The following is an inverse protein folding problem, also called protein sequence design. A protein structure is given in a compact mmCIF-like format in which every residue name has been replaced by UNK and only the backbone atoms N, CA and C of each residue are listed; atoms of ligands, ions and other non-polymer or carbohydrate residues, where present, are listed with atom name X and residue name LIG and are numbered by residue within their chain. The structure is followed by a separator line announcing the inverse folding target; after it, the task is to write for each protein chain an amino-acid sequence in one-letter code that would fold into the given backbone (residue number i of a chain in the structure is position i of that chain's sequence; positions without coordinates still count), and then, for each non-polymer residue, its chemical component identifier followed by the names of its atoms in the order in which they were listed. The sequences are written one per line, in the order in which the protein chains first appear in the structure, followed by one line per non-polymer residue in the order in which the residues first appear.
data_IF_667993623731
#
_entry.id   IF_667993623731
#
_cell.length_a   1.000
_cell.length_b   1.000
_cell.length_c   1.000
_cell.angle_alpha   90.00
_cell.angle_beta   90.00
_cell.angle_gamma   90.00
#
_symmetry.space_group_name_H-M   'P 1'
#
loop_
_entity.id
_entity.type
_entity.pdbx_description
1 polymer ?
#
# COMPACT_ATOMS: atom_id res chain seq x y z
N UNK A 1 1.31 -13.24 -12.13
CA UNK A 1 -0.10 -12.85 -11.19
C UNK A 1 -0.67 -12.15 -12.14
N UNK A 2 -2.02 -12.69 -12.32
CA UNK A 2 -2.65 -11.66 -13.51
C UNK A 2 -3.89 -10.70 -12.55
N UNK A 3 -3.30 -9.77 -11.38
CA UNK A 3 -4.00 -9.19 -10.29
C UNK A 3 -5.08 -8.50 -11.10
N UNK A 4 -5.05 -7.84 -12.40
CA UNK A 4 -6.05 -7.03 -12.74
C UNK A 4 -6.69 -7.79 -13.95
N UNK A 5 -7.18 -9.17 -14.09
CA UNK A 5 -7.94 -9.82 -14.95
C UNK A 5 -9.09 -8.94 -15.30
N UNK A 6 -9.62 -8.92 -16.17
CA UNK A 6 -10.67 -8.03 -16.72
C UNK A 6 -10.80 -7.04 -16.12
N UNK A 7 -9.59 -5.74 -15.46
CA UNK A 7 -9.95 -5.05 -15.68
C UNK A 7 -9.39 -3.90 -16.73
N UNK A 8 -10.21 -2.71 -17.05
CA UNK A 8 -10.53 -2.25 -17.88
C UNK A 8 -9.63 -0.26 -17.52
N UNK A 9 -8.78 -0.02 -17.79
CA UNK A 9 -7.86 1.11 -17.41
C UNK A 9 -7.72 2.04 -18.71
N UNK A 10 -8.13 3.01 -18.28
CA UNK A 10 -8.04 4.40 -19.61
C UNK A 10 -6.60 5.10 -18.57
N UNK A 11 -5.82 5.35 -19.51
CA UNK A 11 -4.27 5.66 -19.27
C UNK A 11 -4.19 7.06 -19.47
N UNK A 12 -4.29 8.28 -19.29
CA UNK A 12 -4.20 9.74 -19.78
C UNK A 12 -2.77 10.16 -19.54
N UNK A 13 -2.14 10.76 -20.13
CA UNK A 13 -1.13 11.28 -20.31
C UNK A 13 -0.15 12.40 -20.28
N UNK A 14 -0.13 13.01 -19.88
CA UNK A 14 0.31 14.85 -19.29
C UNK A 14 1.52 14.80 -20.17
N UNK A 15 1.91 15.82 -20.78
CA UNK A 15 3.53 16.83 -21.68
C UNK A 15 4.33 16.69 -19.93
N UNK A 16 5.82 15.70 -20.06
CA UNK A 16 6.61 15.83 -19.19
C UNK A 16 7.37 14.90 -19.32
N UNK A 17 8.76 15.16 -18.68
CA UNK A 17 9.24 14.59 -19.04
C UNK A 17 9.44 12.71 -18.44
N UNK A 18 8.29 12.87 -17.38
CA UNK A 18 8.35 11.27 -16.98
C UNK A 18 7.27 10.68 -17.48
N UNK A 19 7.08 11.11 -19.01
CA UNK A 19 6.24 10.66 -19.87
C UNK A 19 6.39 9.15 -20.42
N UNK A 20 7.94 8.90 -20.43
CA UNK A 20 8.45 7.60 -21.12
C UNK A 20 8.17 6.61 -19.92
N UNK A 21 8.23 7.18 -18.10
CA UNK A 21 7.63 6.21 -17.19
C UNK A 21 6.14 5.37 -17.70
N UNK A 22 5.11 6.16 -18.09
CA UNK A 22 4.06 5.69 -18.73
C UNK A 22 4.11 4.49 -19.89
N UNK A 23 5.06 3.89 -20.64
CA UNK A 23 5.43 2.89 -21.22
C UNK A 23 5.53 2.10 -20.49
N UNK A 24 6.56 1.83 -19.39
CA UNK A 24 6.29 0.32 -18.57
C UNK A 24 5.16 0.68 -17.52
N UNK A 25 4.28 1.06 -17.26
CA UNK A 25 3.09 1.01 -16.15
C UNK A 25 1.82 0.69 -17.20
N UNK A 26 2.48 0.94 -18.42
CA UNK A 26 1.15 0.42 -19.50
C UNK A 26 1.93 -1.24 -19.86
N UNK A 27 2.93 -1.50 -19.96
CA UNK A 27 3.48 -3.31 -20.06
C UNK A 27 3.01 -4.05 -18.78
N UNK A 28 3.13 -3.36 -17.81
CA UNK A 28 3.30 -3.77 -16.02
C UNK A 28 1.54 -4.31 -16.41
N UNK A 29 0.88 -3.27 -16.31
CA UNK A 29 -0.46 -3.21 -16.28
C UNK A 29 -1.34 -4.53 -17.30
N UNK A 30 -0.60 -4.40 -18.33
CA UNK A 30 -1.24 -5.81 -19.27
C UNK A 30 -0.65 -7.00 -18.66
N UNK A 31 0.18 -6.88 -18.02
CA UNK A 31 1.44 -8.16 -17.85
C UNK A 31 0.51 -8.35 -16.69
N UNK A 32 -0.35 -7.97 -15.69
CA UNK A 32 -1.01 -7.67 -14.90
C UNK A 32 -1.99 -8.60 -15.10
N UNK A 33 -2.60 -8.37 -16.28
CA UNK A 33 -4.07 -8.83 -16.83
C UNK A 33 -4.98 -7.76 -17.30
N UNK A 34 -5.03 -5.95 -17.35
CA UNK A 34 -5.91 -5.26 -16.97
C UNK A 34 -5.56 -5.22 -18.80
N UNK A 35 -6.80 -4.88 -19.23
CA UNK A 35 -6.82 -4.59 -20.48
C UNK A 35 -6.56 -2.69 -20.52
N UNK A 36 -5.66 -2.32 -21.51
CA UNK A 36 -5.34 -0.52 -21.07
C UNK A 36 -5.74 -0.39 -22.46
N UNK A 37 -6.14 0.97 -22.34
CA UNK A 37 -6.43 2.13 -23.43
C UNK A 37 -5.39 3.27 -22.94
N UNK A 38 -4.80 3.85 -23.83
CA UNK A 38 -4.46 5.51 -23.45
C UNK A 38 -4.60 6.35 -24.39
N UNK A 39 -4.94 7.80 -23.48
CA UNK A 39 -5.12 8.88 -24.00
C UNK A 39 -4.21 9.68 -24.17
N UNK A 40 -3.81 10.22 -24.25
CA UNK A 40 -2.32 11.32 -24.95
C UNK A 40 -2.83 12.95 -25.13
N UNK A 41 -2.25 13.81 -24.46
CA UNK A 41 -2.32 15.24 -24.42
C UNK A 41 -1.85 15.18 -25.61
N UNK A 42 -1.97 16.72 -26.13
CA UNK A 42 -1.03 17.13 -27.13
C UNK A 42 0.62 16.95 -27.18
N UNK A 43 0.47 17.41 -25.86
CA UNK A 43 1.96 18.17 -25.35
C UNK A 43 2.67 16.69 -25.20
N UNK A 44 1.90 15.66 -24.12
CA UNK A 44 2.70 14.12 -24.38
C UNK A 44 3.34 13.40 -25.55
N UNK A 45 2.69 13.90 -26.77
CA UNK A 45 3.18 13.38 -27.86
C UNK A 45 4.52 13.98 -28.40
N UNK A 46 5.07 15.21 -28.00
CA UNK A 46 6.18 15.36 -27.76
C UNK A 46 7.16 14.40 -27.17
N UNK A 47 7.29 14.22 -25.75
CA UNK A 47 8.07 13.31 -25.19
C UNK A 47 8.10 12.01 -25.19
N UNK A 48 6.86 10.98 -25.66
CA UNK A 48 6.60 9.94 -26.08
C UNK A 48 5.74 9.63 -27.35
N UNK A 49 6.25 8.73 -28.75
CA UNK A 49 5.03 8.76 -29.25
C UNK A 49 3.90 7.52 -29.09
N UNK A 50 2.68 8.30 -29.77
CA UNK A 50 1.65 7.05 -29.80
C UNK A 50 1.90 5.77 -30.44
N UNK A 51 2.55 5.62 -31.14
CA UNK A 51 3.05 4.27 -31.91
C UNK A 51 3.95 3.28 -30.76
N UNK A 52 4.75 3.65 -29.51
CA UNK A 52 5.06 2.93 -28.75
C UNK A 52 3.65 2.30 -27.66
N UNK A 53 2.88 3.16 -27.17
CA UNK A 53 1.83 3.09 -26.35
C UNK A 53 1.05 2.28 -27.09
N UNK A 54 0.91 2.40 -28.01
CA UNK A 54 -0.36 1.39 -28.87
C UNK A 54 0.49 0.02 -29.26
N UNK A 55 1.13 0.12 -29.24
CA UNK A 55 2.35 -1.51 -29.31
C UNK A 55 2.54 -2.02 -28.09
N UNK A 56 2.37 -1.10 -27.23
CA UNK A 56 2.45 -1.84 -25.56
C UNK A 56 1.22 -2.17 -24.73
N UNK A 57 -0.26 -1.35 -25.52
CA UNK A 57 -1.14 -1.46 -24.76
C UNK A 57 -1.89 -2.60 -25.78
N UNK A 58 -2.12 -2.58 -26.68
CA UNK A 58 -2.58 -3.60 -27.99
C UNK A 58 -3.72 -2.81 -28.43
N UNK A 59 -4.16 -1.87 -28.51
CA UNK A 59 -5.01 -0.85 -28.49
C UNK A 59 -4.66 0.64 -29.24
N UNK A 60 -5.66 0.61 -29.85
CA UNK A 60 -5.03 2.58 -30.69
C UNK A 60 -5.36 3.64 -29.69
N UNK A 61 -4.16 4.41 -29.94
CA UNK A 61 -4.14 5.65 -28.80
C UNK A 61 -4.76 6.87 -28.75
N UNK A 62 -5.61 7.12 -28.25
CA UNK A 62 -6.55 7.96 -28.41
C UNK A 62 -5.67 9.77 -28.43
N UNK A 63 -6.24 10.90 -29.20
CA UNK A 63 -5.17 11.69 -28.83
C UNK A 63 -6.27 13.13 -28.99
N UNK A 64 -6.62 13.13 -30.17
CA UNK A 64 -7.77 13.87 -30.08
C UNK A 64 -9.07 13.94 -30.15
N UNK A 65 -9.81 15.15 -29.64
CA UNK A 65 -11.45 15.22 -28.87
C UNK A 65 -12.47 14.90 -29.73
N UNK A 66 -11.69 15.37 -31.07
CA UNK A 66 -13.06 15.49 -32.63
C UNK A 66 -11.84 14.68 -34.11
N UNK A 67 -12.00 13.09 -33.33
CA UNK A 67 -12.03 11.71 -34.28
C UNK A 67 -12.98 11.54 -34.80
N UNK A 68 -12.70 11.67 -36.46
CA UNK A 68 -13.96 11.59 -36.94
C UNK A 68 -14.17 10.18 -37.51
N UNK A 69 -13.19 9.04 -37.32
CA UNK A 69 -13.95 7.80 -36.63
C UNK A 69 -14.41 7.53 -35.16
N UNK A 70 -14.26 8.33 -34.54
CA UNK A 70 -14.43 7.72 -33.06
C UNK A 70 -15.94 8.55 -32.65
N UNK A 71 -16.04 10.06 -33.09
CA UNK A 71 -17.09 10.70 -33.11
C UNK A 71 -18.46 10.53 -33.73
N UNK A 72 -18.67 9.20 -34.28
CA UNK A 72 -20.01 8.61 -34.42
C UNK A 72 -20.45 8.02 -33.61
N UNK A 73 -19.80 7.40 -32.62
CA UNK A 73 -20.30 6.85 -30.96
C UNK A 73 -20.07 8.06 -29.86
N UNK A 74 -19.88 8.77 -29.91
CA UNK A 74 -18.96 10.09 -28.73
C UNK A 74 -18.19 9.56 -27.96
N UNK A 75 -17.03 9.31 -28.64
CA UNK A 75 -16.07 8.36 -28.65
C UNK A 75 -15.20 8.71 -27.13
N UNK A 76 -15.82 9.96 -26.54
CA UNK A 76 -15.08 10.21 -24.96
C UNK A 76 -15.72 9.49 -24.02
N UNK A 77 -17.34 9.42 -24.10
CA UNK A 77 -18.83 8.86 -22.90
C UNK A 77 -18.18 7.71 -23.11
N UNK A 78 -17.69 7.34 -24.23
CA UNK A 78 -18.42 5.72 -24.39
C UNK A 78 -16.64 4.93 -23.42
N UNK A 79 -15.55 5.81 -23.78
CA UNK A 79 -14.29 5.47 -23.32
C UNK A 79 -14.52 5.85 -21.45
N UNK A 80 -15.46 6.59 -21.48
CA UNK A 80 -15.30 6.86 -19.92
C UNK A 80 -15.89 5.82 -19.28
N UNK A 81 -17.26 5.06 -19.96
CA UNK A 81 -18.33 4.49 -19.60
C UNK A 81 -17.65 2.92 -19.50
N UNK A 82 -16.42 2.77 -20.29
CA UNK A 82 -15.85 1.61 -20.49
C UNK A 82 -15.04 1.08 -19.55
N UNK A 83 -13.98 2.11 -18.93
CA UNK A 83 -13.16 2.28 -18.27
C UNK A 83 -14.09 1.70 -16.35
N UNK A 84 -13.11 0.92 -15.69
CA UNK A 84 -13.17 0.47 -14.21
C UNK A 84 -12.27 1.62 -13.37
N UNK A 85 -11.06 2.37 -14.07
CA UNK A 85 -10.44 3.14 -13.58
C UNK A 85 -10.06 4.16 -14.29
N UNK A 86 -9.70 5.64 -14.21
CA UNK A 86 -9.01 6.42 -14.04
C UNK A 86 -7.74 6.70 -14.16
N UNK A 87 -6.34 6.59 -14.96
CA UNK A 87 -5.42 6.71 -14.69
C UNK A 87 -4.53 7.91 -14.91
N UNK A 88 -4.11 9.08 -14.43
CA UNK A 88 -2.78 9.90 -14.97
C UNK A 88 -1.82 10.18 -14.79
N UNK A 89 -1.39 9.88 -15.84
CA UNK A 89 0.50 9.36 -15.30
C UNK A 89 1.21 9.48 -16.65
N UNK A 90 2.00 10.78 -16.71
CA UNK A 90 2.39 11.50 -15.23
C UNK A 90 0.92 12.92 -15.62
N UNK A 91 0.77 13.38 -14.22
CA UNK A 91 -0.51 14.53 -14.41
C UNK A 91 0.66 15.48 -14.23
N UNK A 92 0.72 16.62 -15.41
CA UNK A 92 1.24 18.13 -15.26
C UNK A 92 0.10 19.01 -14.22
N UNK A 93 0.78 20.03 -14.05
CA UNK A 93 0.57 21.45 -13.45
C UNK A 93 -0.46 21.51 -14.27
N UNK A 94 -0.48 21.99 -15.77
CA UNK A 94 -1.21 22.29 -16.66
C UNK A 94 -2.44 21.42 -16.58
N UNK A 95 -2.34 20.17 -16.45
CA UNK A 95 -3.82 19.25 -16.36
C UNK A 95 -4.18 19.26 -15.25
N UNK A 96 -3.31 19.28 -13.71
CA UNK A 96 -4.27 19.59 -12.55
C UNK A 96 -4.92 20.82 -12.39
N UNK A 97 -4.45 21.65 -13.13
CA UNK A 97 -5.20 22.91 -13.29
C UNK A 97 -6.58 23.02 -13.98
N UNK A 98 -6.62 22.17 -15.36
CA UNK A 98 -7.67 22.36 -16.03
C UNK A 98 -8.70 21.51 -15.02
N UNK A 99 -8.59 20.23 -14.47
CA UNK A 99 -9.47 19.28 -13.87
C UNK A 99 -10.10 19.91 -12.99
N UNK A 100 -9.03 21.00 -11.90
CA UNK A 100 -9.43 21.33 -10.79
C UNK A 100 -10.40 22.31 -10.81
N UNK A 101 -10.41 23.07 -11.75
CA UNK A 101 -11.50 24.32 -12.85
C UNK A 101 -12.35 23.82 -13.52
N UNK A 102 -12.16 22.60 -14.07
CA UNK A 102 -13.65 21.49 -14.43
C UNK A 102 -13.40 22.42 -16.20
N UNK A 103 -11.94 22.58 -16.69
CA UNK A 103 -12.20 22.79 -17.65
C UNK A 103 -12.03 21.32 -19.17
N UNK A 104 -12.20 21.62 -20.46
CA UNK A 104 -12.87 20.38 -20.91
C UNK A 104 -12.67 20.74 -22.51
N UNK A 105 -11.28 21.40 -22.98
CA UNK A 105 -10.76 21.78 -23.86
C UNK A 105 -9.83 20.63 -24.47
N UNK A 106 -9.32 19.31 -23.71
CA UNK A 106 -8.78 17.80 -24.86
C UNK A 106 -9.78 16.91 -24.45
N UNK A 107 -9.66 15.93 -25.22
CA UNK A 107 -10.03 14.40 -25.05
C UNK A 107 -9.76 14.15 -23.35
N UNK A 108 -8.55 14.39 -22.89
CA UNK A 108 -8.12 13.74 -21.43
C UNK A 108 -9.16 14.51 -20.36
N UNK A 109 -9.47 15.59 -20.36
CA UNK A 109 -9.74 16.72 -19.78
C UNK A 109 -11.50 16.67 -19.79
N UNK A 110 -11.78 16.50 -20.99
CA UNK A 110 -13.39 15.90 -21.22
C UNK A 110 -13.60 14.87 -20.69
N UNK A 111 -12.80 13.64 -20.46
CA UNK A 111 -13.46 12.33 -20.21
C UNK A 111 -13.39 12.15 -18.95
N UNK A 112 -11.91 13.24 -18.35
CA UNK A 112 -12.03 13.39 -16.79
C UNK A 112 -13.62 14.08 -15.87
N UNK A 113 -14.25 14.93 -16.63
CA UNK A 113 -15.80 15.73 -16.38
C UNK A 113 -16.54 14.56 -16.03
N UNK A 114 -16.71 13.20 -17.30
CA UNK A 114 -17.68 12.55 -17.13
C UNK A 114 -17.28 11.14 -16.84
N UNK A 115 -16.59 11.23 -16.14
CA UNK A 115 -16.06 9.74 -15.49
C UNK A 115 -16.22 9.46 -13.81
N UNK A 116 -16.89 8.14 -14.01
CA UNK A 116 -17.40 8.09 -12.35
C UNK A 116 -16.92 7.23 -11.62
N UNK A 117 -15.87 6.31 -12.41
CA UNK A 117 -14.60 5.58 -12.24
C UNK A 117 -13.94 6.35 -11.30
N UNK A 118 -13.05 5.67 -10.02
CA UNK A 118 -11.53 6.04 -8.90
C UNK A 118 -10.76 6.32 -10.28
N UNK A 119 -10.43 7.92 -9.82
CA UNK A 119 -9.46 8.24 -10.17
C UNK A 119 -8.02 8.40 -9.62
N UNK A 120 -7.03 8.20 -10.05
CA UNK A 120 -5.54 7.83 -9.51
C UNK A 120 -5.06 9.12 -10.63
N UNK A 121 -4.14 9.97 -9.85
CA UNK A 121 -3.60 11.32 -10.74
C UNK A 121 -2.06 10.57 -10.12
N UNK A 122 -0.92 11.16 -10.80
CA UNK A 122 0.68 10.65 -10.53
C UNK A 122 1.39 12.34 -10.49
N UNK A 123 1.28 12.84 -10.16
CA UNK A 123 1.79 14.11 -10.43
C UNK A 123 2.90 14.35 -10.72
N UNK A 124 3.79 15.16 -11.89
CA UNK A 124 5.04 15.07 -11.90
C UNK A 124 5.50 16.64 -12.78
N UNK A 125 6.10 17.37 -12.15
CA UNK A 125 6.66 18.87 -12.46
C UNK A 125 8.09 19.15 -11.86
N UNK A 126 8.67 20.47 -12.23
CA UNK A 126 9.76 20.81 -11.24
C UNK A 126 9.66 21.08 -9.51
N UNK A 127 10.77 20.87 -8.86
CA UNK A 127 10.14 21.83 -7.44
C UNK A 127 9.37 22.85 -7.35
N UNK A 128 9.63 23.79 -7.87
CA UNK A 128 8.99 25.01 -7.46
C UNK A 128 7.64 25.46 -8.55
N UNK A 129 7.51 24.45 -8.92
CA UNK A 129 6.09 24.40 -10.09
C UNK A 129 5.09 23.54 -8.76
N UNK A 130 5.40 22.25 -7.80
CA UNK A 130 4.96 21.56 -7.19
C UNK A 130 4.42 22.45 -5.83
N UNK A 131 5.58 22.56 -5.23
CA UNK A 131 5.48 24.27 -4.32
C UNK A 131 4.54 25.48 -4.49
N UNK A 132 4.50 25.52 -5.90
CA UNK A 132 3.44 26.88 -6.70
C UNK A 132 1.86 26.84 -5.57
N UNK A 133 1.36 27.84 -4.62
CA UNK A 133 0.75 27.94 -3.92
C UNK A 133 -1.22 27.53 -4.98
N UNK A 134 -0.84 27.83 -6.57
CA UNK A 134 -1.87 27.71 -7.47
C UNK A 134 -2.06 25.86 -7.88
N UNK A 135 -1.23 25.18 -7.50
CA UNK A 135 -0.64 23.71 -7.49
C UNK A 135 -1.09 22.97 -6.66
N UNK A 136 -0.91 23.55 -5.27
CA UNK A 136 -1.27 22.90 -3.79
C UNK A 136 -2.94 22.97 -3.60
N UNK A 137 -3.72 23.96 -4.18
CA UNK A 137 -5.02 24.43 -4.15
C UNK A 137 -5.39 22.99 -5.11
N UNK A 138 -4.94 23.35 -6.35
CA UNK A 138 -5.70 22.37 -7.32
C UNK A 138 -5.74 21.00 -7.20
N UNK A 139 -4.36 20.64 -6.06
CA UNK A 139 -4.30 19.10 -5.45
C UNK A 139 -5.39 19.31 -4.26
N UNK A 140 -5.87 19.98 -3.76
CA UNK A 140 -6.35 19.72 -2.63
C UNK A 140 -7.90 19.73 -3.27
N UNK A 141 -8.19 20.58 -3.88
CA UNK A 141 -9.64 20.59 -5.08
C UNK A 141 -9.92 19.47 -5.25
N UNK A 142 -8.98 18.52 -6.02
CA UNK A 142 -9.10 17.08 -6.48
C UNK A 142 -9.09 16.44 -5.59
N UNK A 143 -8.52 16.26 -4.48
CA UNK A 143 -8.62 15.26 -3.41
C UNK A 143 -9.82 15.28 -2.88
N UNK A 144 -10.44 16.87 -2.51
CA UNK A 144 -11.66 16.66 -2.12
C UNK A 144 -13.35 16.29 -2.57
N UNK A 145 -12.58 15.77 -4.27
CA UNK A 145 -13.58 15.15 -5.47
C UNK A 145 -13.21 13.72 -5.26
N UNK A 146 -12.18 13.55 -4.24
CA UNK A 146 -12.23 11.85 -4.11
C UNK A 146 -11.03 11.47 -5.45
N UNK A 147 -10.35 12.20 -5.66
CA UNK A 147 -9.33 12.02 -6.86
C UNK A 147 -8.26 11.53 -5.41
N UNK A 148 -7.23 10.31 -6.20
CA UNK A 148 -6.27 9.47 -5.36
C UNK A 148 -5.22 10.21 -5.74
N UNK A 149 -4.23 10.98 -5.03
CA UNK A 149 -2.52 11.13 -5.57
C UNK A 149 -1.56 10.78 -5.05
N UNK A 150 -0.85 10.59 -6.33
CA UNK A 150 -0.26 9.09 -6.15
C UNK A 150 1.79 10.18 -6.48
N UNK A 151 2.15 10.33 -5.28
CA UNK A 151 3.56 11.02 -5.77
C UNK A 151 3.15 12.37 -5.34
N UNK A 152 4.06 13.48 -6.25
CA UNK A 152 5.13 12.83 -6.41
C UNK A 152 6.00 12.82 -5.45
N UNK A 153 7.12 12.07 -5.72
CA UNK A 153 8.61 11.53 -5.19
C UNK A 153 9.05 12.38 -4.93
N UNK A 154 10.04 12.46 -3.49
CA UNK A 154 11.93 13.14 -3.83
C UNK A 154 12.56 12.11 -4.73
N UNK A 155 13.49 13.64 -5.15
CA UNK A 155 14.43 12.61 -5.66
C UNK A 155 15.49 14.12 -6.78
N UNK A 156 16.65 13.58 -7.32
CA UNK A 156 16.82 14.34 -8.50
C UNK A 156 16.29 14.91 -9.95
N UNK A 157 16.22 16.22 -9.96
CA UNK A 157 15.21 16.11 -11.59
C UNK A 157 16.35 16.18 -12.52
N UNK A 158 15.55 16.51 -13.57
CA UNK A 158 15.98 16.24 -14.70
C UNK A 158 16.94 17.84 -14.87
N UNK A 159 16.51 19.28 -14.10
CA UNK A 159 17.02 20.44 -13.79
C UNK A 159 18.49 19.96 -13.52
N UNK A 160 18.38 19.29 -12.84
CA UNK A 160 19.37 19.34 -11.76
C UNK A 160 19.14 19.83 -10.15
N UNK A 161 17.62 19.82 -10.12
CA UNK A 161 17.25 19.75 -8.54
C UNK A 161 17.31 18.79 -7.67
N UNK A 162 17.36 18.88 -6.37
CA UNK A 162 16.87 17.89 -5.62
C UNK A 162 15.81 18.43 -4.82
N UNK A 163 14.42 17.54 -5.19
CA UNK A 163 13.11 17.68 -4.30
C UNK A 163 11.77 16.91 -4.51
N UNK A 164 10.50 17.30 -4.50
CA UNK A 164 9.73 16.82 -4.35
C UNK A 164 9.40 17.34 -5.93
N UNK A 165 8.77 16.39 -6.71
CA UNK A 165 8.11 16.73 -7.84
C UNK A 165 8.63 15.59 -9.06
N UNK A 166 8.89 14.48 -8.67
CA UNK A 166 9.15 13.11 -9.67
C UNK A 166 8.07 12.57 -9.46
N UNK A 167 7.18 11.77 -11.05
CA UNK A 167 6.60 11.39 -11.11
C UNK A 167 6.71 9.99 -10.37
N UNK A 168 5.58 8.98 -9.60
CA UNK A 168 5.73 8.14 -8.53
C UNK A 168 6.32 7.09 -9.63
N UNK A 169 6.81 5.88 -9.14
CA UNK A 169 7.40 4.83 -9.58
C UNK A 169 6.05 4.06 -10.29
N UNK A 170 5.71 3.24 -11.36
CA UNK A 170 5.01 2.68 -11.79
C UNK A 170 4.25 1.38 -10.83
N UNK A 171 5.44 1.08 -9.84
CA UNK A 171 5.00 -0.25 -8.72
C UNK A 171 4.10 0.77 -8.02
N UNK A 172 4.72 1.71 -6.93
CA UNK A 172 3.72 2.55 -5.89
C UNK A 172 2.16 2.96 -6.85
N UNK A 173 1.89 2.68 -8.02
CA UNK A 173 0.92 3.27 -8.44
C UNK A 173 -0.10 2.38 -8.93
N UNK A 174 0.31 1.37 -9.13
CA UNK A 174 0.02 -0.14 -9.28
C UNK A 174 -0.35 -0.59 -7.93
N UNK A 175 0.31 -0.20 -6.81
CA UNK A 175 -0.10 -0.15 -5.45
C UNK A 175 -1.47 0.32 -5.02
N UNK A 176 -1.20 1.69 -5.43
CA UNK A 176 -2.26 2.57 -5.26
C UNK A 176 -3.78 2.57 -6.48
N UNK A 177 -3.55 1.19 -7.08
CA UNK A 177 -5.27 1.53 -7.90
C UNK A 177 -5.11 -0.05 -7.02
N UNK A 178 -4.72 -0.96 -6.34
CA UNK A 178 -5.32 -2.41 -5.37
C UNK A 178 -6.05 -1.67 -4.28
N UNK A 179 -5.48 -0.34 -4.01
CA UNK A 179 -6.22 0.10 -2.87
C UNK A 179 -7.39 1.41 -2.80
N UNK A 180 -7.72 1.51 -3.97
CA UNK A 180 -8.81 2.58 -4.42
C UNK A 180 -10.49 2.20 -3.97
N UNK A 181 -10.51 0.78 -3.91
CA UNK A 181 -11.66 0.54 -2.69
C UNK A 181 -11.60 0.65 -1.55
N UNK A 182 -10.41 1.62 -0.55
CA UNK A 182 -10.48 1.55 0.46
C UNK A 182 -10.05 3.05 1.11
N UNK A 183 -10.00 3.79 -0.05
CA UNK A 183 -9.63 5.38 0.24
C UNK A 183 -10.49 6.11 0.80
N UNK A 184 -9.50 6.37 2.24
CA UNK A 184 -10.59 7.16 3.30
C UNK A 184 -11.65 6.91 4.06
N UNK A 185 -11.75 4.82 4.03
CA UNK A 185 -12.60 4.67 4.85
C UNK A 185 -12.21 4.64 6.20
N UNK A 186 -10.78 5.03 6.63
CA UNK A 186 -10.60 5.31 8.22
C UNK A 186 -10.20 6.30 8.60
N UNK A 187 -10.99 7.72 7.38
CA UNK A 187 -10.47 8.95 7.61
C UNK A 187 -10.18 9.62 9.12
N UNK A 188 -9.33 9.75 9.82
CA UNK A 188 -9.43 10.69 10.79
C UNK A 188 -9.07 9.64 11.99
N UNK A 189 -8.91 8.16 12.04
CA UNK A 189 -8.27 6.85 12.69
C UNK A 189 -7.03 7.04 12.93
N UNK A 190 -6.58 6.52 13.82
CA UNK A 190 -5.09 6.01 14.49
C UNK A 190 -5.10 5.15 14.19
N UNK A 191 -3.94 4.32 13.82
CA UNK A 191 -3.80 2.98 13.41
C UNK A 191 -2.46 2.85 13.85
N UNK A 192 -2.02 2.12 14.40
CA UNK A 192 -0.77 0.90 15.24
C UNK A 192 -0.46 -0.18 14.42
N UNK A 193 0.60 -0.62 13.35
CA UNK A 193 1.10 -1.36 12.84
C UNK A 193 2.10 -1.75 13.23
N UNK A 194 2.23 -3.24 13.85
CA UNK A 194 3.32 -4.37 14.14
C UNK A 194 4.17 -4.75 12.76
N UNK A 195 5.70 -4.61 12.57
CA UNK A 195 6.43 -5.33 11.15
C UNK A 195 7.19 -5.86 11.50
N UNK A 196 7.80 -6.70 10.76
CA UNK A 196 8.76 -7.39 10.17
C UNK A 196 9.10 -8.49 11.23
N UNK A 197 10.19 -9.30 11.37
CA UNK A 197 11.21 -10.12 12.62
C UNK A 197 11.59 -9.15 13.75
N UNK A 198 11.88 -10.01 15.09
CA UNK A 198 12.34 -10.01 15.69
C UNK A 198 13.62 -10.30 15.78
N UNK A 199 14.93 -9.78 16.49
CA UNK A 199 15.85 -10.30 16.89
C UNK A 199 16.69 -10.33 18.13
N UNK A 200 16.69 -11.20 18.78
CA UNK A 200 17.34 -12.28 20.14
C UNK A 200 18.73 -11.92 20.09
N UNK A 201 19.11 -11.27 20.64
CA UNK A 201 21.35 -11.71 20.63
C UNK A 201 21.30 -12.71 21.25
N UNK A 202 22.27 -13.11 20.97
CA UNK A 202 23.07 -14.27 21.72
C UNK A 202 24.29 -13.52 21.95
N UNK A 203 24.89 -12.64 20.74
CA UNK A 203 26.09 -11.71 21.29
C UNK A 203 26.15 -10.91 19.99
N UNK A 204 26.63 -10.18 20.27
CA UNK A 204 27.10 -8.71 19.15
C UNK A 204 26.96 -9.22 17.86
N UNK A 205 27.17 -10.53 17.74
CA UNK A 205 27.42 -11.08 16.11
C UNK A 205 25.96 -11.82 15.36
N UNK A 206 25.51 -12.53 16.46
CA UNK A 206 24.72 -13.82 16.34
C UNK A 206 23.22 -13.35 17.12
N UNK A 207 22.76 -13.63 16.66
CA UNK A 207 20.90 -13.96 16.62
C UNK A 207 20.09 -14.68 16.82
N UNK A 208 18.98 -14.86 17.13
CA UNK A 208 17.96 -15.89 16.78
C UNK A 208 16.90 -15.01 16.39
N UNK A 209 16.29 -15.63 14.96
CA UNK A 209 15.41 -14.60 14.35
C UNK A 209 14.40 -15.59 13.72
N UNK A 210 13.34 -15.37 12.96
CA UNK A 210 11.50 -16.15 12.22
C UNK A 210 12.33 -15.28 10.57
N UNK A 211 11.83 -16.13 10.17
CA UNK A 211 11.76 -15.68 8.54
C UNK A 211 10.70 -14.92 7.86
N UNK A 212 10.24 -13.57 8.67
CA UNK A 212 9.30 -12.83 8.37
C UNK A 212 10.32 -11.98 7.57
N UNK A 213 9.90 -11.36 5.99
CA UNK A 213 10.32 -10.53 5.34
C UNK A 213 9.72 -8.99 6.07
N UNK A 214 8.71 -8.80 6.58
CA UNK A 214 7.95 -7.69 7.26
C UNK A 214 6.72 -6.90 5.97
N UNK A 215 6.66 -7.93 4.66
CA UNK A 215 6.33 -7.29 3.39
C UNK A 215 4.60 -7.24 3.86
N UNK A 216 3.52 -8.23 4.45
CA UNK A 216 2.57 -8.11 5.35
C UNK A 216 1.53 -6.69 6.23
N UNK A 217 3.03 -6.48 7.21
CA UNK A 217 2.63 -5.94 8.15
C UNK A 217 3.08 -3.91 7.38
N UNK A 218 4.09 -3.99 6.43
CA UNK A 218 4.38 -2.96 5.61
C UNK A 218 2.93 -2.86 4.43
N UNK A 219 2.79 -3.66 3.49
CA UNK A 219 1.60 -2.97 3.07
C UNK A 219 0.30 -3.26 3.91
N UNK A 220 -0.74 -3.28 4.98
CA UNK A 220 -1.26 -3.25 5.92
C UNK A 220 -0.76 -1.34 6.65
N UNK A 221 0.25 -1.03 6.78
CA UNK A 221 0.31 0.36 6.81
C UNK A 221 0.52 1.18 5.65
N UNK A 222 0.79 0.41 4.33
CA UNK A 222 0.36 1.33 2.85
C UNK A 222 -1.00 1.36 3.30
N UNK A 223 -2.13 0.09 3.23
CA UNK A 223 -3.30 -0.06 2.98
C UNK A 223 -3.71 0.93 3.65
N UNK A 224 -3.85 1.14 5.29
CA UNK A 224 -4.18 2.30 6.28
C UNK A 224 -3.81 3.44 5.81
N UNK A 225 -2.80 4.12 5.54
CA UNK A 225 -2.29 5.30 5.11
C UNK A 225 -3.58 5.65 4.25
N UNK A 226 -3.56 5.10 2.66
CA UNK A 226 -4.18 5.04 1.62
C UNK A 226 -6.08 5.17 2.42
N UNK A 227 -6.33 4.96 3.36
CA UNK A 227 -7.39 4.60 3.93
C UNK A 227 -7.82 5.72 4.86
N UNK A 228 -6.74 6.88 4.72
CA UNK A 228 -6.91 8.16 5.51
C UNK A 228 -6.42 8.03 6.63
N UNK A 229 -5.86 7.29 7.20
CA UNK A 229 -5.47 6.82 8.79
C UNK A 229 -4.12 7.45 8.69
N UNK A 230 -3.85 8.12 10.38
CA UNK A 230 -2.96 8.50 11.09
C UNK A 230 -2.00 7.26 11.25
N UNK A 231 -1.19 7.01 10.19
CA UNK A 231 -0.32 5.30 10.60
C UNK A 231 1.16 5.56 11.37
N UNK A 232 0.92 4.78 12.48
CA UNK A 232 2.42 4.55 13.06
C UNK A 232 3.09 2.85 12.84
N UNK A 233 3.98 3.12 12.19
CA UNK A 233 4.61 1.45 11.82
C UNK A 233 5.75 1.43 12.74
N UNK A 234 5.89 0.56 13.79
CA UNK A 234 6.37 -0.12 14.54
C UNK A 234 7.42 -1.53 14.26
N UNK A 235 8.80 -1.28 13.27
CA UNK A 235 8.93 -2.32 12.51
C UNK A 235 10.56 -3.26 13.23
N UNK A 236 10.41 -4.60 13.71
CA UNK A 236 11.79 -5.35 13.69
C UNK A 236 12.69 -4.86 12.26
N UNK A 237 13.38 -5.88 12.41
CA UNK A 237 14.84 -5.63 11.23
C UNK A 237 14.18 -6.03 10.17
N UNK A 238 14.08 -5.28 8.82
CA UNK A 238 13.54 -4.95 7.60
C UNK A 238 14.69 -4.52 6.42
N UNK A 239 14.88 -4.66 5.34
CA UNK A 239 15.11 -4.25 4.14
C UNK A 239 14.22 -3.13 3.43
N UNK A 240 13.17 -3.57 4.35
CA UNK A 240 11.85 -2.66 3.29
C UNK A 240 12.10 -1.09 3.85
N UNK A 241 11.32 -0.34 2.75
CA UNK A 241 11.06 0.92 2.62
C UNK A 241 10.03 1.14 3.12
N UNK A 242 9.99 2.45 4.52
CA UNK A 242 9.03 2.88 5.23
C UNK A 242 7.64 3.47 3.74
N UNK A 243 6.45 3.12 3.98
CA UNK A 243 5.39 4.00 3.34
C UNK A 243 5.78 5.41 3.59
N UNK A 244 5.45 5.95 2.37
CA UNK A 244 5.07 7.84 2.76
C UNK A 244 3.83 8.00 3.59
N UNK A 245 4.67 9.05 4.12
CA UNK A 245 3.08 9.69 5.22
C UNK A 245 3.04 8.83 6.54
N UNK A 246 4.13 8.02 6.77
CA UNK A 246 3.74 6.63 7.71
C UNK A 246 4.83 6.99 8.70
N UNK A 247 4.35 7.40 10.30
CA UNK A 247 5.54 7.54 11.58
C UNK A 247 6.03 6.17 11.72
N UNK A 248 7.34 6.38 11.54
CA UNK A 248 8.34 5.01 11.66
C UNK A 248 9.03 5.25 12.77
N UNK A 249 9.03 3.60 13.81
CA UNK A 249 9.87 3.52 14.49
C UNK A 249 10.85 2.02 14.29
N UNK A 250 12.02 1.75 14.40
CA UNK A 250 12.77 0.64 14.13
C UNK A 250 12.80 0.05 15.63
N UNK A 251 12.92 -1.04 15.54
CA UNK A 251 13.17 -1.94 17.07
C UNK A 251 14.25 -3.24 16.18
N UNK A 252 14.87 -3.82 17.75
CA UNK A 252 15.33 -4.87 17.07
C UNK A 252 15.04 -6.41 17.57
N UNK A 253 14.91 -6.43 19.28
CA UNK A 253 14.08 -7.57 19.98
C UNK A 253 12.69 -7.33 19.88
N UNK A 254 12.03 -8.17 20.55
CA UNK A 254 10.24 -8.49 20.90
C UNK A 254 10.36 -7.40 21.68
N UNK A 255 11.38 -7.04 23.47
CA UNK A 255 11.53 -6.25 24.42
C UNK A 255 11.18 -4.56 23.87
N UNK A 256 12.32 -4.25 22.97
CA UNK A 256 11.99 -3.18 22.37
C UNK A 256 10.61 -3.08 21.28
N UNK A 257 10.23 -3.29 20.98
CA UNK A 257 8.96 -3.47 19.77
C UNK A 257 8.01 -3.52 21.18
N UNK A 258 7.95 -4.13 22.14
CA UNK A 258 6.65 -3.71 23.05
C UNK A 258 7.15 -3.20 24.01
N UNK A 259 8.56 -2.06 24.01
CA UNK A 259 8.17 -1.27 24.86
C UNK A 259 7.96 0.19 24.03
N UNK A 260 7.83 0.24 22.84
CA UNK A 260 7.82 1.00 21.70
C UNK A 260 6.37 1.19 21.43
N UNK A 261 5.79 -0.24 21.24
CA UNK A 261 4.02 -0.44 20.97
C UNK A 261 3.35 0.75 22.94
N UNK A 262 3.58 0.20 23.89
CA UNK A 262 3.36 0.72 25.04
C UNK A 262 3.12 1.78 25.19
N UNK A 263 4.65 2.57 24.93
CA UNK A 263 4.96 4.17 24.96
C UNK A 263 4.15 4.85 23.87
N UNK A 264 3.50 4.21 22.41
CA UNK A 264 2.64 5.23 21.49
C UNK A 264 1.65 4.59 21.94
N UNK A 265 0.98 3.61 22.45
CA UNK A 265 -0.36 3.72 22.21
C UNK A 265 -1.41 5.03 23.15
N UNK A 266 -2.07 5.44 21.77
CA UNK A 266 -3.02 5.98 22.71
C UNK A 266 -4.75 5.31 22.83
N UNK A 267 -5.13 6.42 23.50
CA UNK A 267 -6.89 6.20 23.75
C UNK A 267 -7.71 5.92 22.19
N UNK A 268 -8.27 5.12 21.60
CA UNK A 268 -9.34 5.12 20.66
C UNK A 268 -8.68 4.46 19.27
N UNK A 269 -7.01 4.06 19.17
CA UNK A 269 -6.39 3.43 18.53
C UNK A 269 -6.77 2.36 17.87
N UNK A 270 -6.63 2.09 16.62
CA UNK A 270 -6.51 0.42 15.81
C UNK A 270 -5.61 0.13 16.18
N UNK A 271 -4.99 -0.87 16.72
CA UNK A 271 -4.15 -1.91 16.97
C UNK A 271 -3.66 -3.13 15.94
N UNK A 272 -3.00 -3.02 15.36
CA UNK A 272 -2.36 -3.85 13.98
C UNK A 272 -1.37 -5.15 14.36
N UNK A 273 -1.22 -5.73 15.20
CA UNK A 273 -0.35 -6.84 15.33
C UNK A 273 0.03 -7.93 14.27
N UNK A 274 0.79 -7.41 13.52
CA UNK A 274 1.39 -8.35 12.19
C UNK A 274 3.12 -8.37 12.51
N UNK A 275 3.89 -8.20 13.45
CA UNK A 275 4.76 -8.56 13.41
C UNK A 275 5.32 -9.78 13.78
N UNK A 276 6.17 -10.54 13.25
CA UNK A 276 6.14 -11.65 13.67
C UNK A 276 7.35 -11.39 14.99
N UNK A 277 7.25 -11.70 15.80
CA UNK A 277 7.95 -11.49 16.98
C UNK A 277 8.07 -12.85 17.90
N UNK A 278 9.72 -13.23 18.19
CA UNK A 278 10.10 -14.29 18.80
C UNK A 278 9.59 -14.58 19.88
N UNK A 279 9.04 -15.89 20.40
CA UNK A 279 8.35 -16.41 21.48
C UNK A 279 9.30 -16.28 22.63
N UNK A 280 10.54 -16.46 22.36
CA UNK A 280 11.71 -16.68 23.60
C UNK A 280 12.95 -15.78 23.02
N UNK A 281 13.31 -15.23 24.01
CA UNK A 281 14.76 -14.74 24.19
C UNK A 281 15.81 -15.44 24.76
N UNK A 282 16.98 -14.75 24.24
CA UNK A 282 18.52 -15.51 25.07
C UNK A 282 18.33 -14.98 26.65
N UNK A 283 18.23 -15.57 27.34
CA UNK A 283 18.54 -15.43 28.70
C UNK A 283 19.31 -14.38 29.53
N UNK A 284 20.62 -14.92 28.54
CA UNK A 284 21.92 -14.08 28.82
C UNK A 284 22.78 -13.56 27.76
N UNK A 285 22.14 -12.54 27.18
CA UNK A 285 22.45 -11.78 26.12
C UNK A 285 24.27 -11.62 26.11
N UNK A 286 25.54 -12.58 25.66
CA UNK A 286 26.92 -12.05 25.68
C UNK A 286 27.26 -10.67 25.18
N UNK A 287 28.24 -10.00 25.98
CA UNK A 287 28.58 -8.49 25.56
C UNK A 287 29.67 -8.71 24.54
N UNK A 288 30.22 -9.87 24.52
CA UNK A 288 31.30 -10.02 23.37
C UNK A 288 31.08 -11.15 22.62
N UNK A 289 31.58 -11.48 21.92
CA UNK A 289 31.37 -12.72 20.74
C UNK A 289 32.17 -13.86 21.28
N UNK A 290 30.84 -14.74 21.37
CA UNK A 290 31.55 -16.20 22.03
C UNK A 290 32.43 -16.84 21.03
N UNK A 291 33.53 -16.61 21.38
CA UNK A 291 34.81 -17.91 20.15
C UNK A 291 34.43 -18.90 20.78
N UNK A 292 34.98 -20.06 19.45
CA UNK A 292 35.06 -21.04 19.47
C UNK A 292 35.72 -21.52 20.82
N UNK A 293 35.59 -22.45 21.75
CA UNK A 293 36.14 -22.51 22.44
C UNK A 293 36.08 -24.33 22.83
N UNK A 294 34.32 -24.49 22.68
CA UNK A 294 34.03 -25.82 23.18
C UNK A 294 33.04 -26.66 21.57
N UNK A 295 33.02 -28.11 21.82
CA UNK A 295 32.75 -29.16 20.84
C UNK A 295 31.13 -28.77 20.53
N UNK A 296 30.57 -28.23 22.12
CA UNK A 296 28.72 -28.53 22.30
C UNK A 296 28.87 -27.48 22.89
N UNK A 297 27.54 -26.16 22.29
CA UNK A 297 27.38 -25.60 23.42
C UNK A 297 25.53 -25.09 23.75
N UNK A 298 25.44 -24.50 24.65
CA UNK A 298 23.91 -24.52 25.01
C UNK A 298 23.82 -23.24 25.14
N UNK A 299 22.34 -23.02 24.37
CA UNK A 299 21.75 -21.28 24.70
C UNK A 299 20.39 -21.58 26.20
N UNK A 300 20.28 -20.65 26.80
CA UNK A 300 19.27 -20.64 27.50
C UNK A 300 18.36 -19.54 27.16
N UNK A 301 16.98 -19.84 27.13
CA UNK A 301 16.22 -18.91 26.41
C UNK A 301 14.65 -19.02 27.80
N UNK A 302 14.23 -17.40 27.50
CA UNK A 302 13.29 -16.76 28.52
C UNK A 302 11.91 -16.76 27.50
N UNK A 303 10.85 -16.08 28.01
CA UNK A 303 9.87 -16.12 27.23
C UNK A 303 9.82 -14.69 27.36
N UNK A 304 8.97 -14.18 25.92
CA UNK A 304 9.38 -12.43 25.64
C UNK A 304 8.07 -12.31 26.04
N UNK A 305 7.64 -11.53 26.15
CA UNK A 305 6.15 -10.73 26.39
C UNK A 305 5.45 -10.39 24.87
N UNK A 306 3.94 -10.89 25.26
CA UNK A 306 2.84 -11.26 24.51
C UNK A 306 2.77 -9.89 24.18
N UNK A 307 2.59 -9.18 23.72
CA UNK A 307 2.63 -8.00 22.94
C UNK A 307 1.06 -7.58 22.65
N UNK A 308 0.63 -8.37 21.87
CA UNK A 308 -1.59 -8.26 21.78
C UNK A 308 -1.64 -8.31 22.79
N UNK A 309 -1.65 -9.50 23.91
CA UNK A 309 -2.31 -9.82 25.27
C UNK A 309 -2.39 -8.60 26.13
N UNK A 310 -1.05 -7.71 26.03
CA UNK A 310 -0.74 -6.40 26.80
C UNK A 310 -1.13 -5.40 26.14
N UNK A 311 -1.34 -5.53 25.25
CA UNK A 311 -2.28 -4.18 24.65
C UNK A 311 -3.80 -4.03 24.70
N UNK A 312 -3.96 -5.36 24.82
CA UNK A 312 -5.32 -5.73 24.92
C UNK A 312 -6.03 -5.21 26.36
N UNK A 313 -5.44 -5.43 27.78
CA UNK A 313 -5.12 -5.35 28.71
C UNK A 313 -5.08 -3.88 28.93
N UNK A 314 -4.48 -3.05 28.25
CA UNK A 314 -4.41 -1.46 28.74
C UNK A 314 -5.74 -1.03 28.30
N UNK A 315 -6.84 -1.76 27.49
CA UNK A 315 -7.69 -1.38 27.40
C UNK A 315 -8.10 0.35 26.45
N UNK A 316 -6.91 0.49 26.04
CA UNK A 316 -6.75 1.89 25.20
C UNK A 316 -7.30 1.67 24.17
N UNK A 317 -6.44 0.53 23.17
CA UNK A 317 -7.56 0.33 21.50
C UNK A 317 -8.86 0.64 21.63
N UNK A 318 -9.28 1.29 20.66
CA UNK A 318 -10.92 0.60 19.60
C UNK A 318 -11.06 -0.21 18.89
N UNK A 319 -10.02 -0.81 18.56
CA UNK A 319 -9.63 -2.34 17.50
C UNK A 319 -8.87 -3.06 17.96
N UNK A 320 -8.67 -4.47 18.18
CA UNK A 320 -7.85 -5.15 18.18
C UNK A 320 -7.39 -6.18 17.43
N UNK A 321 -6.30 -6.17 16.54
CA UNK A 321 -6.31 -7.38 15.59
C UNK A 321 -4.76 -7.83 15.69
N UNK A 322 -5.25 -9.17 15.73
CA UNK A 322 -3.92 -10.37 15.85
C UNK A 322 -3.61 -11.19 14.45
N UNK A 323 -2.58 -11.94 14.43
CA UNK A 323 -2.50 -12.44 13.13
C UNK A 323 -1.82 -13.93 13.90
N UNK A 324 -2.61 -14.85 13.04
CA UNK A 324 -1.93 -16.13 13.35
C UNK A 324 -1.18 -17.09 12.05
N UNK A 325 0.03 -17.16 11.89
CA UNK A 325 0.74 -17.70 10.85
C UNK A 325 0.90 -19.07 11.70
N UNK A 326 0.56 -20.23 11.14
CA UNK A 326 0.41 -21.81 11.19
C UNK A 326 1.14 -22.74 10.56
N UNK A 327 1.44 -23.84 10.68
CA UNK A 327 1.46 -24.28 9.49
C UNK A 327 0.78 -25.67 9.18
N UNK A 328 -0.48 -25.58 10.28
CA UNK A 328 -1.23 -26.31 10.30
C UNK A 328 -2.48 -25.88 11.25
N UNK A 329 -3.93 -26.73 10.70
CA UNK A 329 -4.93 -26.45 11.77
C UNK A 329 -5.04 -25.00 11.87
N UNK A 330 -4.65 -24.24 11.10
CA UNK A 330 -4.36 -22.48 10.63
C UNK A 330 -6.06 -22.29 11.37
N UNK A 331 -7.35 -22.67 11.49
CA UNK A 331 -8.23 -21.62 11.70
C UNK A 331 -8.52 -22.02 12.87
N UNK A 332 -8.76 -23.55 13.48
CA UNK A 332 -8.47 -24.01 14.77
C UNK A 332 -7.73 -22.85 16.03
N UNK A 333 -6.24 -22.63 15.67
CA UNK A 333 -5.71 -21.72 16.28
C UNK A 333 -5.80 -20.36 16.20
N UNK A 334 -6.14 -19.90 15.11
CA UNK A 334 -6.77 -18.37 15.00
C UNK A 334 -8.20 -18.11 15.64
N UNK A 335 -9.25 -19.19 15.57
CA UNK A 335 -10.53 -19.06 16.85
C UNK A 335 -9.57 -18.95 18.31
N UNK A 336 -8.88 -20.00 18.32
CA UNK A 336 -8.12 -20.05 20.02
C UNK A 336 -7.14 -18.35 20.37
N UNK A 337 -6.84 -18.34 19.56
CA UNK A 337 -6.46 -16.92 19.70
C UNK A 337 -7.36 -16.29 19.51
N UNK A 338 -8.12 -15.51 18.85
CA UNK A 338 -9.25 -14.97 19.12
C UNK A 338 -10.02 -15.01 20.33
N UNK A 339 -10.44 -16.01 20.92
CA UNK A 339 -11.29 -16.63 22.44
C UNK A 339 -10.10 -15.51 23.29
N UNK A 340 -9.01 -16.78 23.35
CA UNK A 340 -7.95 -16.16 24.78
C UNK A 340 -7.09 -14.83 24.81
N UNK A 341 -7.18 -14.31 23.49
CA UNK A 341 -6.37 -13.25 23.73
C UNK A 341 -7.49 -11.71 23.71
N UNK A 342 -8.89 -12.17 23.64
CA UNK A 342 -10.09 -11.12 23.57
C UNK A 342 -9.48 -10.22 22.53
N UNK A 343 -9.12 -10.57 21.51
CA UNK A 343 -8.58 -9.75 20.14
C UNK A 343 -9.49 -9.31 19.26
N UNK A 344 -10.73 -8.37 18.49
CA UNK A 344 -11.13 -7.95 17.62
C UNK A 344 -11.86 -8.98 16.43
N UNK A 345 -10.33 -8.72 15.96
CA UNK A 345 -10.14 -9.67 14.73
C UNK A 345 -8.99 -10.74 14.75
N UNK A 346 -8.74 -11.61 14.03
CA UNK A 346 -7.76 -12.16 13.62
C UNK A 346 -7.25 -12.72 12.36
N UNK A 347 -6.50 -12.96 12.12
CA UNK A 347 -6.07 -12.93 10.48
C UNK A 347 -5.24 -14.15 10.49
N UNK A 348 -5.47 -15.12 9.89
CA UNK A 348 -5.38 -16.73 9.54
C UNK A 348 -4.68 -16.69 8.61
N UNK A 349 -3.45 -17.33 8.64
CA UNK A 349 -2.28 -17.32 7.54
C UNK A 349 -1.49 -18.65 7.99
N UNK A 350 -1.63 -19.78 6.50
CA UNK A 350 -1.54 -20.77 6.27
C UNK A 350 0.10 -20.18 5.78
N UNK A 351 0.91 -21.00 6.48
CA UNK A 351 2.70 -20.10 6.48
C UNK A 351 3.26 -21.67 6.34
N UNK A 352 4.72 -21.20 5.40
CA UNK A 352 5.70 -22.66 5.16
C UNK A 352 6.57 -22.42 4.04
N UNK A 353 7.36 -23.37 3.60
CA UNK A 353 8.00 -23.69 2.40
C UNK A 353 7.70 -22.87 1.59
N UNK A 354 7.28 -21.73 0.84
CA UNK A 354 6.88 -21.10 -0.43
C UNK A 354 5.78 -20.68 0.22
N UNK A 355 4.95 -20.42 1.16
CA UNK A 355 3.72 -19.97 1.74
C UNK A 355 4.11 -19.12 2.51
N UNK A 356 3.43 -17.68 2.36
CA UNK A 356 3.26 -16.83 3.09
C UNK A 356 4.39 -15.87 3.52
N UNK A 357 5.60 -16.21 4.01
CA UNK A 357 7.11 -15.51 4.09
C UNK A 357 7.68 -15.70 3.00
N UNK A 358 8.36 -14.15 2.91
CA UNK A 358 8.98 -13.97 1.96
C UNK A 358 8.87 -13.71 0.05
N UNK A 359 7.16 -14.28 -0.30
CA UNK A 359 6.53 -13.92 -0.93
C UNK A 359 5.95 -12.44 -0.99
N UNK A 360 5.52 -12.10 -2.44
CA UNK A 360 4.48 -11.35 -2.23
C UNK A 360 2.97 -11.52 -2.45
N UNK A 361 2.67 -12.73 -3.01
CA UNK A 361 1.64 -12.79 -3.00
C UNK A 361 0.87 -13.64 -1.35
N UNK A 362 -0.16 -13.28 -0.83
CA UNK A 362 -0.72 -14.01 0.08
C UNK A 362 -1.68 -14.85 0.39
N UNK A 363 -2.92 -15.67 0.76
CA UNK A 363 -4.19 -16.20 0.90
C UNK A 363 -4.28 -16.12 2.46
N UNK A 364 -5.60 -16.00 2.67
CA UNK A 364 -5.38 -15.50 4.39
C UNK A 364 -7.00 -15.61 4.73
N UNK A 365 -7.91 -16.18 6.23
CA UNK A 365 -8.49 -15.83 6.34
C UNK A 365 -8.84 -15.00 7.65
N UNK A 366 -10.04 -14.21 7.47
CA UNK A 366 -10.67 -13.01 8.00
C UNK A 366 -11.03 -13.55 8.93
N UNK A 367 -11.31 -13.84 10.24
CA UNK A 367 -12.34 -13.97 11.42
C UNK A 367 -12.48 -13.07 12.61
N UNK A 368 -13.27 -12.90 13.11
CA UNK A 368 -13.98 -11.79 13.78
C UNK A 368 -14.95 -13.14 14.95
N UNK A 369 -15.52 -12.40 15.87
CA UNK A 369 -16.82 -13.01 16.63
C UNK A 369 -18.01 -13.74 15.72
N UNK A 370 -17.94 -13.29 14.80
CA UNK A 370 -19.20 -13.62 14.08
C UNK A 370 -18.85 -13.66 13.02
N UNK A 371 -17.46 -13.14 12.02
CA UNK A 371 -17.35 -13.24 10.69
C UNK A 371 -16.46 -14.48 10.66
N UNK A 372 -16.41 -14.87 9.31
CA UNK A 372 -14.86 -15.63 8.56
C UNK A 372 -15.23 -15.29 7.10
N UNK A 373 -13.98 -14.82 6.52
CA UNK A 373 -14.15 -14.20 5.25
C UNK A 373 -12.90 -15.05 4.90
N UNK A 374 -13.36 -15.96 3.91
CA UNK A 374 -11.74 -16.52 3.29
C UNK A 374 -11.34 -15.43 1.88
N UNK A 375 -10.02 -15.06 2.25
CA UNK A 375 -9.23 -14.00 1.01
C UNK A 375 -8.63 -14.40 0.02
N UNK A 376 -9.07 -14.57 -1.03
CA UNK A 376 -7.85 -15.76 -2.35
C UNK A 376 -6.95 -15.40 -2.21
N UNK A 377 -6.04 -15.93 -2.71
CA UNK A 377 -4.52 -15.50 -3.18
C UNK A 377 -4.23 -14.55 -4.06
N UNK A 378 -3.43 -13.48 -3.62
CA UNK A 378 -3.42 -12.13 -3.98
C UNK A 378 -2.39 -11.49 -3.89
N UNK A 379 -2.39 -10.34 -4.45
CA UNK A 379 -0.95 -9.89 -4.07
C UNK A 379 -1.10 -8.88 -2.26
N UNK A 380 -0.32 -9.00 -1.70
CA UNK A 380 -0.20 -8.60 -0.03
C UNK A 380 -0.77 -7.40 -0.14
N UNK A 381 -0.32 -6.30 -1.46
CA UNK A 381 -1.28 -4.97 -1.43
C UNK A 381 -3.00 -4.67 -1.24
N UNK A 382 -3.25 -5.74 -2.06
CA UNK A 382 -4.27 -5.88 -2.18
C UNK A 382 -5.42 -7.00 -0.71
N UNK A 383 -4.67 -8.28 -0.19
CA UNK A 383 -4.97 -8.33 0.59
C UNK A 383 -4.81 -7.62 2.15
N UNK A 384 -4.02 -6.84 2.07
CA UNK A 384 -4.07 -5.24 2.96
C UNK A 384 -5.42 -4.52 2.82
N UNK A 385 -5.70 -4.39 1.55
CA UNK A 385 -6.77 -3.24 1.08
C UNK A 385 -7.99 -4.13 1.69
N UNK A 386 -8.13 -5.18 1.46
CA UNK A 386 -9.22 -6.27 1.89
C UNK A 386 -9.66 -6.22 3.44
N UNK A 387 -8.59 -6.92 3.97
CA UNK A 387 -8.48 -6.71 5.12
C UNK A 387 -8.79 -5.41 5.69
N UNK A 388 -8.28 -4.48 5.81
CA UNK A 388 -8.76 -3.13 6.07
C UNK A 388 -10.15 -2.96 6.16
N UNK A 389 -11.00 -3.48 4.74
CA UNK A 389 -12.71 -3.19 4.04
C UNK A 389 -13.05 -3.82 5.03
N UNK A 390 -12.76 -4.99 5.72
CA UNK A 390 -12.89 -5.74 6.71
C UNK A 390 -13.45 -5.29 8.13
N UNK A 391 -11.81 -4.49 8.29
CA UNK A 391 -11.68 -3.99 9.70
C UNK A 391 -13.12 -3.06 9.93
N UNK A 392 -13.10 -1.70 8.76
CA UNK A 392 -13.29 -0.60 8.80
C UNK A 392 -15.39 -1.34 9.09
N UNK A 393 -15.88 -2.43 8.10
CA UNK A 393 -17.30 -2.48 7.84
C UNK A 393 -17.50 -3.43 9.83
N UNK A 394 -16.62 -3.97 10.52
CA UNK A 394 -16.99 -4.50 11.86
C UNK A 394 -17.02 -3.38 12.81
N UNK A 395 -16.33 -2.20 12.61
CA UNK A 395 -16.21 -1.37 13.61
C UNK A 395 -17.43 -0.45 13.43
N UNK A 396 -17.48 -0.48 12.42
CA UNK A 396 -18.98 0.10 12.27
C UNK A 396 -20.31 -0.49 12.59
N UNK A 397 -20.36 -2.06 12.67
CA UNK A 397 -21.36 -3.03 13.34
C UNK A 397 -20.88 -2.88 14.96
N UNK A 398 -19.92 -2.67 15.30
CA UNK A 398 -19.52 -2.69 16.38
C UNK A 398 -19.90 -1.15 17.15
N UNK A 399 -20.19 -0.49 16.46
CA UNK A 399 -20.52 1.20 17.25
C UNK A 399 -19.48 1.70 17.66
N UNK A 400 -18.19 1.28 17.09
CA UNK A 400 -17.01 1.76 17.29
C UNK A 400 -16.33 2.75 16.06
#
# INVERSE_FOLDING_TARGET
MQDFVDKKIVLGICGGIAAYKAAFLVRELTRLGAEVRVVMTKSAQQFITPLTLQALSGHEVRCDLFDSSAERAMGHIELARWADYLVIAPASANCLAKLAYGLADDLLTTLYLVCEVPVVMCPAMNRSMWFSPATTRNCAVLRERGVMMVGPEEGEQACGELGYGRMAEPEDIINALRLTAVQNVLLGKKVMVTAGPTWESIDPVRFISNRSSGKMGYALATAAQIAGADVTLISGSTALICPHGVKFHSVQSAQEMHEQVMAKLEPGMIFIGCAAVADYAVAKPAKQKIKKSQSAWSIELTLNPDIVSEVVKTKQCAYVVGFAAETNNVLTHARQKLEAKKIDMVVANLVGEALGFEQDENEVTVMTATTEVKLPKAHKIRVAGQIVAILDKNMHNSGV
#
